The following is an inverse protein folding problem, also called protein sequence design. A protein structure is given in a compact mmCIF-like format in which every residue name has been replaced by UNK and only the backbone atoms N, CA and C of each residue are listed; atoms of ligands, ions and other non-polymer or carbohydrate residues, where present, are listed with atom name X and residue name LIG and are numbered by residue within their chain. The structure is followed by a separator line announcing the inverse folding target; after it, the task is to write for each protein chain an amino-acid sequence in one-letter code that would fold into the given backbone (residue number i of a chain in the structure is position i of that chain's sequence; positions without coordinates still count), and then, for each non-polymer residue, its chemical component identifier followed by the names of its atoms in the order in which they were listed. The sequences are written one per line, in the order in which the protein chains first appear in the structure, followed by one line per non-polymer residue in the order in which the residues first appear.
data_IF_461271249204
#
_entry.id   IF_461271249204
#
_cell.length_a   1.000
_cell.length_b   1.000
_cell.length_c   1.000
_cell.angle_alpha   90.00
_cell.angle_beta   90.00
_cell.angle_gamma   90.00
#
_symmetry.space_group_name_H-M   'P 1'
#
loop_
_entity.id
_entity.type
_entity.pdbx_description
1 polymer ?
#
# COMPACT_ATOMS: atom_id res chain seq x y z
N UNK A 1 -41.77 45.48 -79.14
CA UNK A 1 -41.37 44.34 -78.34
C UNK A 1 -40.23 44.62 -77.06
N UNK A 2 -40.38 44.01 -76.12
CA UNK A 2 -39.69 44.19 -74.73
C UNK A 2 -38.55 44.20 -74.78
N UNK A 3 -37.69 45.21 -74.38
CA UNK A 3 -36.38 45.09 -73.52
C UNK A 3 -36.06 44.71 -72.90
N UNK A 4 -35.95 43.77 -71.85
CA UNK A 4 -35.83 43.09 -70.41
C UNK A 4 -34.16 43.75 -69.64
N UNK A 5 -33.78 44.72 -69.11
CA UNK A 5 -33.01 45.20 -68.45
C UNK A 5 -33.17 44.44 -67.47
N UNK A 6 -31.55 43.61 -67.16
CA UNK A 6 -31.04 42.46 -66.34
C UNK A 6 -30.73 43.61 -65.37
N UNK A 7 -31.21 43.60 -63.83
CA UNK A 7 -30.36 44.19 -62.75
C UNK A 7 -29.47 42.98 -61.96
N UNK A 8 -28.31 43.61 -61.86
CA UNK A 8 -27.28 42.80 -61.29
C UNK A 8 -27.35 43.20 -59.96
N UNK A 9 -27.92 42.13 -59.23
CA UNK A 9 -27.51 42.08 -57.39
C UNK A 9 -26.53 41.40 -57.31
N UNK A 10 -25.17 42.38 -57.18
CA UNK A 10 -24.09 42.08 -56.12
C UNK A 10 -24.36 41.67 -54.36
N UNK A 11 -24.24 40.04 -54.05
CA UNK A 11 -24.44 39.64 -53.06
C UNK A 11 -22.63 39.75 -52.60
N UNK A 12 -23.01 40.35 -51.13
CA UNK A 12 -21.70 40.59 -50.19
C UNK A 12 -20.83 39.43 -49.69
N UNK A 13 -19.78 39.49 -50.52
CA UNK A 13 -19.23 38.26 -49.57
C UNK A 13 -18.70 38.32 -48.17
N UNK A 14 -19.31 37.49 -47.33
CA UNK A 14 -19.54 37.25 -46.03
C UNK A 14 -18.44 36.61 -45.80
N UNK A 15 -17.18 36.90 -45.35
CA UNK A 15 -16.21 36.11 -45.02
C UNK A 15 -16.51 35.35 -43.79
N UNK A 16 -17.15 34.45 -43.18
CA UNK A 16 -16.68 33.92 -42.27
C UNK A 16 -15.49 33.57 -41.81
N UNK A 17 -15.42 33.93 -40.78
CA UNK A 17 -13.71 33.60 -40.05
C UNK A 17 -14.44 33.19 -38.66
N UNK A 18 -14.32 31.43 -39.49
CA UNK A 18 -14.39 30.20 -38.41
C UNK A 18 -13.32 30.62 -36.90
N UNK A 19 -13.45 31.09 -36.13
CA UNK A 19 -12.81 31.12 -34.79
C UNK A 19 -12.70 29.51 -34.10
N UNK A 20 -11.64 28.92 -34.45
CA UNK A 20 -11.76 27.71 -33.69
C UNK A 20 -11.66 27.93 -32.45
N UNK A 21 -12.39 28.02 -31.17
CA UNK A 21 -11.88 28.09 -29.78
C UNK A 21 -11.47 26.48 -29.75
N UNK A 22 -10.32 26.40 -29.58
CA UNK A 22 -9.47 25.07 -28.94
C UNK A 22 -10.53 25.24 -27.48
N UNK A 23 -11.53 24.21 -27.52
CA UNK A 23 -11.58 23.74 -26.18
C UNK A 23 -10.58 22.99 -25.89
N UNK A 24 -9.37 23.69 -24.81
CA UNK A 24 -9.00 22.91 -23.89
C UNK A 24 -9.48 22.50 -23.09
N UNK A 25 -9.38 20.25 -23.75
CA UNK A 25 -10.06 19.47 -22.93
C UNK A 25 -9.54 20.08 -21.32
N UNK A 26 -10.33 20.18 -20.35
CA UNK A 26 -9.90 20.01 -19.00
C UNK A 26 -9.79 18.84 -19.01
N UNK A 27 -9.04 18.03 -18.46
CA UNK A 27 -8.47 16.96 -18.48
C UNK A 27 -8.85 17.12 -17.11
N UNK A 28 -9.68 16.07 -16.20
CA UNK A 28 -10.34 16.61 -14.59
C UNK A 28 -8.98 15.80 -13.80
N UNK A 29 -8.55 17.07 -13.02
CA UNK A 29 -7.31 17.13 -12.34
C UNK A 29 -7.81 15.41 -11.22
N UNK A 30 -6.58 14.34 -12.09
CA UNK A 30 -6.81 13.24 -11.44
C UNK A 30 -6.88 13.19 -9.36
N UNK A 31 -7.78 13.15 -8.86
CA UNK A 31 -8.09 13.11 -7.77
C UNK A 31 -6.60 13.15 -6.65
N UNK A 32 -6.29 13.52 -6.45
CA UNK A 32 -4.96 13.96 -5.80
C UNK A 32 -4.81 12.44 -4.94
N UNK A 33 -4.03 11.31 -5.63
CA UNK A 33 -3.73 10.10 -5.21
C UNK A 33 -2.87 10.36 -3.77
N UNK A 34 -3.29 9.73 -3.20
CA UNK A 34 -2.73 9.31 -1.52
C UNK A 34 -1.57 8.89 -1.89
N UNK A 35 -0.72 10.38 -1.14
CA UNK A 35 1.37 9.98 -1.00
C UNK A 35 1.42 8.14 -0.49
N UNK A 36 0.36 7.78 -0.02
CA UNK A 36 0.75 5.87 0.07
C UNK A 36 0.75 5.35 -0.85
N UNK A 37 0.13 5.65 -1.87
CA UNK A 37 -0.14 5.09 -3.35
C UNK A 37 0.52 5.36 -4.31
N UNK A 38 2.20 6.35 -4.47
CA UNK A 38 2.80 7.52 -5.49
C UNK A 38 3.68 6.23 -6.11
N UNK A 39 3.75 5.01 -5.39
CA UNK A 39 4.20 3.73 -6.21
C UNK A 39 3.31 2.95 -7.17
N UNK A 40 1.63 3.42 -6.87
CA UNK A 40 1.03 2.64 -7.45
C UNK A 40 -0.44 1.90 -6.62
N UNK A 41 -1.08 0.92 -7.20
CA UNK A 41 -2.33 0.00 -6.28
C UNK A 41 -1.94 -1.32 -6.90
N UNK A 42 -1.21 -2.24 -5.37
CA UNK A 42 -0.92 -3.51 -6.15
C UNK A 42 -1.77 -4.62 -6.44
N UNK A 43 -3.10 -3.95 -6.55
CA UNK A 43 -4.12 -5.54 -6.42
C UNK A 43 -5.02 -4.98 -7.95
N UNK A 44 -4.93 -2.98 -7.88
CA UNK A 44 -5.95 -2.76 -8.40
C UNK A 44 -7.57 -2.66 -7.80
N UNK A 45 -7.45 -2.52 -6.46
CA UNK A 45 -8.02 -2.41 -4.86
C UNK A 45 -8.93 -1.09 -5.97
N UNK A 46 -10.19 -1.35 -5.53
CA UNK A 46 -11.30 0.14 -5.77
C UNK A 46 -12.84 -0.65 -4.42
N UNK A 47 -13.51 0.19 -4.92
CA UNK A 47 -14.49 0.35 -3.89
C UNK A 47 -15.71 -0.51 -4.06
N UNK A 48 -15.76 -1.54 -5.31
CA UNK A 48 -16.50 -2.17 -5.77
C UNK A 48 -16.41 -3.56 -5.57
N UNK A 49 -15.22 -4.27 -4.73
CA UNK A 49 -15.04 -5.57 -5.07
C UNK A 49 -15.05 -5.28 -3.47
N UNK A 50 -15.31 -6.54 -1.93
CA UNK A 50 -15.45 -6.47 -0.58
C UNK A 50 -13.99 -7.24 -0.53
N UNK A 51 -13.43 -7.92 -1.05
CA UNK A 51 -12.70 -8.65 -1.22
C UNK A 51 -11.15 -8.05 -1.72
N UNK A 52 -10.88 -6.92 -2.39
CA UNK A 52 -10.28 -6.02 -2.87
C UNK A 52 -10.45 -4.27 -2.47
N UNK A 53 -10.96 -4.39 -1.51
CA UNK A 53 -11.70 -3.15 -1.04
C UNK A 53 -10.61 -2.34 -0.54
N UNK A 54 -10.58 -0.92 -1.57
CA UNK A 54 -9.59 0.25 -1.08
C UNK A 54 -10.06 0.96 0.15
N UNK A 55 -9.37 1.02 0.95
CA UNK A 55 -9.54 2.36 2.43
C UNK A 55 -8.45 2.95 2.21
N UNK A 56 -8.95 4.47 2.27
CA UNK A 56 -7.68 5.04 1.63
C UNK A 56 -7.97 6.16 3.10
N UNK A 57 -6.94 5.86 3.94
CA UNK A 57 -6.73 6.86 5.62
C UNK A 57 -5.68 7.83 5.03
N UNK A 58 -5.62 8.90 5.92
CA UNK A 58 -4.72 9.79 6.23
C UNK A 58 -3.34 9.32 6.22
N UNK A 59 -2.92 8.49 7.31
CA UNK A 59 -1.90 7.75 7.12
C UNK A 59 -1.23 6.33 6.75
N UNK A 60 -2.15 5.66 5.78
CA UNK A 60 -1.67 4.71 5.03
C UNK A 60 -2.65 4.55 4.21
N UNK A 61 -3.13 3.28 2.64
CA UNK A 61 -3.81 2.91 2.34
C UNK A 61 -3.29 1.33 2.38
N UNK A 62 -5.05 0.87 2.25
CA UNK A 62 -5.05 -0.55 2.07
C UNK A 62 -6.06 -1.36 1.34
N UNK A 63 -5.43 -2.25 1.08
CA UNK A 63 -6.37 -3.04 -0.03
C UNK A 63 -6.45 -4.51 0.69
N UNK A 64 -8.13 -4.16 1.10
CA UNK A 64 -8.58 -4.85 2.50
C UNK A 64 -9.38 -6.09 1.48
N UNK A 65 -9.84 -7.13 2.27
CA UNK A 65 -10.24 -8.59 2.12
C UNK A 65 -11.04 -9.16 3.11
N UNK A 66 -12.28 -8.82 3.16
CA UNK A 66 -13.22 -9.02 4.07
C UNK A 66 -13.60 -10.45 4.49
N UNK A 67 -13.98 -11.01 3.47
CA UNK A 67 -13.47 -12.98 3.80
C UNK A 67 -12.38 -13.34 4.37
N UNK A 68 -11.38 -12.71 4.28
CA UNK A 68 -10.13 -13.09 4.96
C UNK A 68 -10.02 -12.58 6.44
N UNK A 69 -10.50 -11.19 7.12
CA UNK A 69 -10.76 -10.25 8.22
C UNK A 69 -9.46 -9.76 7.74
N UNK A 70 -8.74 -9.70 7.21
CA UNK A 70 -7.20 -8.96 6.80
C UNK A 70 -6.76 -7.98 5.90
N UNK A 71 -6.19 -7.24 5.16
CA UNK A 71 -5.73 -6.87 4.86
C UNK A 71 -4.54 -7.15 3.62
N UNK A 72 -5.14 -7.36 2.53
CA UNK A 72 -4.70 -7.93 1.14
C UNK A 72 -3.09 -7.62 0.87
N UNK A 73 -2.70 -5.97 0.90
CA UNK A 73 -1.67 -5.31 1.21
C UNK A 73 -1.90 -4.04 1.99
N UNK A 74 -0.97 -3.37 2.79
CA UNK A 74 -0.88 -2.11 3.22
C UNK A 74 0.32 -0.81 2.79
N UNK A 75 0.17 -0.20 2.66
CA UNK A 75 0.81 0.85 1.55
C UNK A 75 1.33 2.10 2.71
N UNK A 76 2.21 2.76 2.55
CA UNK A 76 2.67 3.65 3.29
C UNK A 76 4.30 4.27 2.86
N UNK A 77 3.93 5.77 2.91
CA UNK A 77 5.54 6.34 3.07
C UNK A 77 5.64 6.21 4.83
N UNK A 78 7.39 7.15 4.45
CA UNK A 78 7.77 7.00 5.84
C UNK A 78 8.63 7.43 5.46
N UNK A 79 9.02 8.95 6.34
CA UNK A 79 9.54 9.66 6.25
C UNK A 79 9.92 10.63 7.61
N UNK A 80 10.47 11.61 7.74
CA UNK A 80 10.76 12.18 9.40
C UNK A 80 9.36 13.10 10.21
N UNK A 81 8.41 13.37 8.68
CA UNK A 81 7.64 13.92 9.25
C UNK A 81 6.60 13.18 9.65
N UNK A 82 6.63 11.83 9.24
CA UNK A 82 5.59 11.01 10.09
C UNK A 82 6.10 10.61 11.50
N UNK A 83 7.27 10.91 12.15
CA UNK A 83 8.08 10.76 13.48
C UNK A 83 7.65 11.62 14.27
N UNK A 84 7.98 11.52 15.45
CA UNK A 84 8.14 12.79 16.51
C UNK A 84 7.87 11.57 17.91
N UNK A 85 7.46 12.22 18.70
CA UNK A 85 7.36 11.69 20.24
C UNK A 85 6.04 11.06 21.22
N UNK A 86 5.06 10.92 20.14
CA UNK A 86 3.87 10.36 20.80
C UNK A 86 4.31 9.30 20.75
N UNK A 87 3.95 8.70 22.48
CA UNK A 87 3.25 7.38 23.36
C UNK A 87 2.91 6.52 22.43
N UNK A 88 3.30 4.97 21.79
CA UNK A 88 2.43 4.21 21.57
C UNK A 88 0.88 4.22 22.10
N UNK A 89 -0.32 4.19 21.30
CA UNK A 89 -1.86 4.04 21.99
C UNK A 89 -2.37 3.48 22.55
N UNK A 90 -2.14 2.07 21.95
CA UNK A 90 -2.63 0.70 22.34
C UNK A 90 -4.19 0.86 22.13
N UNK A 91 -4.67 1.58 21.23
CA UNK A 91 -6.14 1.43 20.85
C UNK A 91 -6.68 0.63 20.17
N UNK A 92 -6.40 -0.77 19.84
CA UNK A 92 -6.87 -1.99 19.31
C UNK A 92 -8.14 -1.37 19.22
N UNK A 93 -8.93 -1.60 17.75
CA UNK A 93 -10.61 -1.33 17.98
C UNK A 93 -10.69 -1.47 16.10
N UNK A 94 -12.22 -2.01 16.10
CA UNK A 94 -12.69 -2.25 14.80
C UNK A 94 -12.16 -0.77 13.74
N UNK A 95 -12.62 -1.15 12.80
CA UNK A 95 -12.44 -0.51 11.51
C UNK A 95 -14.13 0.00 11.12
N UNK A 96 -14.79 1.20 11.66
CA UNK A 96 -16.10 1.15 11.52
C UNK A 96 -16.31 2.02 10.06
N UNK A 97 -15.26 2.28 9.16
CA UNK A 97 -15.45 2.56 7.97
C UNK A 97 -15.39 1.24 6.90
N UNK A 98 -15.26 0.16 7.27
CA UNK A 98 -15.29 -1.00 6.32
C UNK A 98 -16.92 -1.01 5.59
N UNK A 99 -16.86 -1.75 4.64
CA UNK A 99 -18.39 -1.34 3.98
C UNK A 99 -19.29 -2.78 4.72
N UNK A 100 -20.82 -2.16 4.27
CA UNK A 100 -21.98 -2.56 4.89
C UNK A 100 -21.67 -4.13 4.46
N UNK A 101 -22.18 -4.89 5.19
CA UNK A 101 -21.92 -6.45 5.13
C UNK A 101 -20.35 -7.28 5.74
N UNK A 102 -19.27 -6.52 5.97
CA UNK A 102 -18.17 -6.76 6.10
C UNK A 102 -17.91 -6.82 7.62
N UNK A 103 -17.36 -7.94 7.80
CA UNK A 103 -16.96 -8.02 9.15
C UNK A 103 -16.29 -7.50 10.27
N UNK A 104 -16.28 -6.46 10.83
CA UNK A 104 -15.18 -5.53 11.59
C UNK A 104 -14.51 -6.47 12.82
N UNK A 105 -13.31 -6.83 12.15
CA UNK A 105 -12.97 -7.59 13.17
C UNK A 105 -12.12 -7.01 14.57
N UNK A 106 -12.71 -7.49 15.58
CA UNK A 106 -12.34 -7.43 17.04
C UNK A 106 -11.07 -7.11 17.71
N UNK A 107 -10.74 -6.47 18.55
CA UNK A 107 -9.55 -6.60 19.00
C UNK A 107 -9.45 -8.07 19.63
N UNK A 108 -10.54 -8.49 20.70
CA UNK A 108 -11.15 -9.89 21.06
C UNK A 108 -10.77 -10.75 20.39
N UNK A 109 -10.84 -10.92 19.07
CA UNK A 109 -11.28 -11.98 18.31
C UNK A 109 -9.75 -12.61 18.17
N UNK A 110 -8.58 -12.37 18.78
CA UNK A 110 -7.22 -12.83 18.77
C UNK A 110 -6.45 -13.43 20.10
N UNK A 111 -7.26 -12.92 20.65
CA UNK A 111 -7.42 -13.70 22.53
C UNK A 111 -7.90 -14.98 22.55
N UNK A 112 -6.56 -15.66 22.92
CA UNK A 112 -6.30 -17.09 23.09
C UNK A 112 -5.98 -18.05 21.97
N UNK A 113 -5.69 -17.05 20.85
CA UNK A 113 -5.04 -17.58 19.70
C UNK A 113 -4.04 -18.30 19.37
N UNK A 114 -2.84 -17.40 20.48
CA UNK A 114 -1.53 -17.48 20.57
C UNK A 114 -0.59 -16.69 19.14
N UNK A 115 -1.37 -15.86 18.59
CA UNK A 115 -0.95 -15.05 17.75
C UNK A 115 -1.30 -13.58 17.87
N UNK A 116 -0.38 -12.67 17.71
CA UNK A 116 -0.23 -11.09 17.93
C UNK A 116 -1.11 -10.70 16.66
N UNK A 117 -1.48 -9.41 17.29
CA UNK A 117 -2.53 -7.92 16.28
C UNK A 117 -0.83 -7.55 15.64
N UNK A 118 -0.92 -8.22 15.10
CA UNK A 118 0.60 -7.86 13.62
C UNK A 118 0.55 -6.62 12.89
N UNK A 119 0.80 -5.38 13.10
CA UNK A 119 0.40 -4.68 12.44
C UNK A 119 1.18 -4.42 11.17
N UNK A 120 0.65 -3.82 9.81
CA UNK A 120 1.46 -3.70 8.53
C UNK A 120 2.10 -2.27 8.35
N UNK A 121 1.25 -1.06 8.62
CA UNK A 121 1.82 -0.16 9.04
C UNK A 121 1.65 0.01 10.94
N UNK A 122 3.60 0.10 10.98
CA UNK A 122 3.97 0.05 12.61
C UNK A 122 3.39 1.02 13.53
N UNK A 123 3.36 1.06 14.89
CA UNK A 123 2.79 2.37 15.28
C UNK A 123 3.99 3.43 15.26
N UNK A 124 5.32 2.64 15.40
CA UNK A 124 6.46 3.23 15.73
C UNK A 124 6.90 4.35 14.34
N UNK A 125 6.18 4.05 13.33
CA UNK A 125 6.35 4.80 12.03
C UNK A 125 5.30 5.88 11.80
N UNK A 126 4.25 6.03 12.86
CA UNK A 126 3.36 7.07 12.87
C UNK A 126 3.51 7.76 14.37
N UNK A 127 4.64 8.68 14.65
CA UNK A 127 4.12 8.85 16.03
C UNK A 127 4.85 10.71 16.18
N UNK A 128 4.35 11.15 15.07
CA UNK A 128 4.37 13.12 15.02
C UNK A 128 2.80 13.27 15.51
N UNK A 129 1.92 12.57 16.10
CA UNK A 129 0.73 13.13 16.94
C UNK A 129 -0.51 11.55 17.09
N UNK A 130 -0.82 12.07 18.61
CA UNK A 130 -2.09 10.72 18.80
C UNK A 130 -3.09 10.17 17.67
N UNK A 131 -3.28 11.09 16.77
CA UNK A 131 -4.30 10.54 15.74
C UNK A 131 -3.39 9.72 14.84
N UNK A 132 -2.29 10.39 14.50
CA UNK A 132 -1.47 8.84 13.53
C UNK A 132 -1.07 7.97 14.17
N UNK A 133 -0.88 7.62 15.29
CA UNK A 133 -0.35 6.22 16.32
C UNK A 133 -1.77 5.89 16.40
N UNK A 134 -2.52 6.68 16.73
CA UNK A 134 -4.43 6.05 17.51
C UNK A 134 -4.30 5.14 15.95
N UNK A 135 -4.28 5.74 14.83
CA UNK A 135 -4.97 5.09 13.39
C UNK A 135 -4.48 3.62 12.99
N UNK A 136 -2.59 3.43 13.61
CA UNK A 136 -2.27 2.03 13.18
C UNK A 136 -2.73 1.01 14.03
N UNK A 137 -3.73 1.73 14.83
CA UNK A 137 -4.22 0.24 16.10
C UNK A 137 -5.81 0.12 15.37
N UNK A 138 -6.31 0.07 14.34
CA UNK A 138 -7.38 -0.30 13.68
C UNK A 138 -7.14 -1.77 12.81
N UNK A 139 -8.09 -2.66 13.41
CA UNK A 139 -8.03 -3.82 12.96
C UNK A 139 -8.23 -4.17 11.59
N UNK A 140 -7.91 -3.23 10.82
CA UNK A 140 -8.36 -3.15 9.15
C UNK A 140 -6.66 -3.31 8.72
N UNK A 141 -5.85 -2.91 9.89
CA UNK A 141 -3.80 -2.92 9.90
C UNK A 141 -3.42 -4.25 10.01
N UNK A 142 -4.59 -5.09 10.80
CA UNK A 142 -3.83 -6.23 11.13
C UNK A 142 -3.86 -7.60 10.58
N UNK A 143 -3.34 -8.73 10.77
CA UNK A 143 -2.60 -9.58 10.49
C UNK A 143 -2.53 -10.76 11.67
N UNK A 144 -3.16 -12.19 12.01
CA UNK A 144 -2.68 -12.92 12.95
C UNK A 144 -1.13 -13.23 12.55
N UNK A 145 -0.13 -13.07 13.63
CA UNK A 145 1.69 -12.64 13.32
C UNK A 145 1.54 -13.59 14.33
N UNK A 146 2.25 -14.33 13.91
CA UNK A 146 3.37 -15.53 14.83
C UNK A 146 3.89 -14.69 15.92
N UNK A 147 4.28 -14.28 17.63
CA UNK A 147 4.55 -13.75 18.31
C UNK A 147 6.28 -13.61 17.89
N UNK A 148 6.96 -14.67 17.59
CA UNK A 148 8.46 -15.09 17.15
C UNK A 148 8.52 -14.46 16.03
N UNK A 149 7.66 -14.06 14.86
CA UNK A 149 7.40 -13.53 13.54
C UNK A 149 7.57 -11.75 13.49
N UNK A 150 6.49 -11.27 14.92
CA UNK A 150 6.17 -10.02 14.93
C UNK A 150 7.27 -9.09 15.90
N UNK A 151 7.81 -9.78 16.90
CA UNK A 151 8.31 -8.88 18.10
C UNK A 151 9.68 -9.25 17.82
N UNK A 152 10.42 -10.24 16.96
CA UNK A 152 11.48 -11.01 16.41
C UNK A 152 11.70 -10.16 15.15
N UNK A 153 11.75 -10.76 13.79
CA UNK A 153 12.56 -10.82 12.83
C UNK A 153 11.31 -9.70 12.26
N UNK A 154 10.74 -9.61 12.50
CA UNK A 154 9.57 -8.63 11.56
C UNK A 154 9.86 -6.96 12.24
N UNK A 155 10.09 -7.19 13.38
CA UNK A 155 10.16 -5.60 14.42
C UNK A 155 11.88 -4.96 13.47
N UNK A 156 12.44 -6.30 13.75
CA UNK A 156 14.01 -5.75 13.44
C UNK A 156 14.27 -5.00 11.53
N UNK A 157 13.25 -5.81 10.90
CA UNK A 157 13.11 -5.12 9.34
C UNK A 157 12.33 -3.47 9.72
N UNK A 158 11.17 -3.47 10.54
CA UNK A 158 10.89 -2.01 10.92
C UNK A 158 11.95 -1.47 11.31
N UNK A 159 12.51 -1.74 12.38
CA UNK A 159 13.69 -1.16 13.14
C UNK A 159 14.59 -0.55 12.01
N UNK A 160 15.27 -1.74 10.77
CA UNK A 160 15.95 -0.99 10.01
C UNK A 160 15.59 0.17 8.70
N UNK A 161 14.12 -0.05 8.48
CA UNK A 161 13.55 0.93 8.06
C UNK A 161 13.57 2.56 9.19
N UNK A 162 13.12 2.54 9.86
CA UNK A 162 13.32 3.64 10.61
C UNK A 162 14.77 4.11 10.69
N UNK A 163 15.85 3.22 11.03
CA UNK A 163 17.49 3.49 10.22
C UNK A 163 17.77 4.04 9.53
N UNK A 164 17.16 3.89 8.13
CA UNK A 164 17.54 4.17 6.87
C UNK A 164 16.58 5.68 6.88
N UNK A 165 15.51 6.00 7.54
CA UNK A 165 14.90 7.55 7.60
C UNK A 165 15.65 8.33 8.65
N UNK A 166 16.12 7.91 9.38
CA UNK A 166 17.27 8.71 10.43
C UNK A 166 18.49 9.02 9.73
N UNK A 167 18.98 8.25 8.44
CA UNK A 167 19.98 8.69 7.32
C UNK A 167 19.46 9.27 6.72
N UNK A 168 18.49 10.34 6.47
CA UNK A 168 17.32 11.07 5.72
C UNK A 168 17.55 11.18 4.24
N UNK A 169 16.88 9.01 4.36
CA UNK A 169 15.65 8.61 3.42
C UNK A 169 14.43 8.49 3.25
N UNK A 170 13.91 8.47 2.19
CA UNK A 170 12.46 8.49 2.35
C UNK A 170 11.90 7.04 1.97
N UNK A 171 11.09 6.16 2.32
CA UNK A 171 10.49 5.27 1.61
C UNK A 171 9.10 5.25 1.37
N UNK A 172 9.02 4.61 0.29
CA UNK A 172 7.73 3.94 0.42
C UNK A 172 7.79 2.38 0.90
N UNK A 173 6.71 1.43 1.23
CA UNK A 173 6.35 0.80 1.87
C UNK A 173 5.25 -0.09 1.89
N UNK A 174 5.18 -1.48 1.16
CA UNK A 174 4.22 -1.94 0.59
C UNK A 174 4.59 -3.10 1.58
N UNK A 175 3.25 -3.53 2.73
CA UNK A 175 2.98 -5.03 3.39
C UNK A 175 1.88 -5.74 3.32
N UNK A 176 2.22 -7.44 3.32
CA UNK A 176 0.70 -8.25 3.56
C UNK A 176 1.23 -9.45 4.09
N UNK A 177 -0.04 -10.36 3.85
CA UNK A 177 -0.04 -11.51 4.48
C UNK A 177 -0.12 -12.45 3.37
N UNK A 178 0.29 -13.67 3.23
CA UNK A 178 0.30 -14.68 2.08
C UNK A 178 -0.14 -15.95 2.78
N UNK A 179 -1.35 -16.94 1.42
CA UNK A 179 -1.05 -18.24 2.37
C UNK A 179 -1.94 -18.26 3.27
N UNK A 180 -1.74 -19.49 4.04
CA UNK A 180 -3.10 -20.10 5.21
C UNK A 180 -2.16 -20.90 5.60
N UNK A 181 -2.18 -20.89 6.77
CA UNK A 181 -1.63 -22.27 8.32
C UNK A 181 -0.49 -21.38 8.83
N UNK A 182 -0.53 -20.46 9.59
CA UNK A 182 0.42 -19.96 10.47
C UNK A 182 1.23 -20.63 11.74
N UNK A 183 2.10 -20.80 12.12
CA UNK A 183 2.50 -21.81 13.26
C UNK A 183 2.16 -19.99 14.63
N UNK A 184 1.09 -19.91 15.35
CA UNK A 184 1.59 -19.01 16.71
C UNK A 184 2.05 -19.94 18.15
N UNK A 185 1.78 -19.39 18.97
CA UNK A 185 2.20 -19.90 20.50
C UNK A 185 1.53 -21.17 20.36
N UNK A 186 -0.19 -21.14 20.00
CA UNK A 186 -0.62 -22.26 20.41
C UNK A 186 -1.03 -23.23 19.41
N UNK A 187 -0.06 -23.10 18.89
CA UNK A 187 0.41 -24.33 17.40
C UNK A 187 -0.76 -23.92 15.82
N UNK A 188 -0.92 -24.46 15.24
CA UNK A 188 -0.60 -24.10 13.75
C UNK A 188 -2.13 -23.90 13.52
N UNK A 189 -2.66 -22.57 12.89
CA UNK A 189 -3.96 -22.15 12.47
C UNK A 189 -4.21 -21.83 11.45
N UNK A 190 -5.38 -21.92 10.36
CA UNK A 190 -5.81 -21.44 9.20
C UNK A 190 -6.83 -20.16 9.30
N UNK A 191 -7.08 -20.46 10.51
CA UNK A 191 -8.31 -19.00 10.92
C UNK A 191 -8.52 -19.55 12.28
N UNK A 192 -8.93 -18.12 12.58
CA UNK A 192 -8.91 -17.56 14.23
C UNK A 192 -10.37 -16.99 14.39
N UNK A 193 -10.92 -16.56 15.38
CA UNK A 193 -12.07 -16.12 15.12
C UNK A 193 -13.88 -16.65 15.20
N UNK A 194 -13.46 -17.78 14.92
CA UNK A 194 -14.53 -18.74 14.49
C UNK A 194 -14.45 -18.36 13.04
N UNK A 195 -13.29 -18.60 12.00
CA UNK A 195 -13.50 -18.63 10.90
C UNK A 195 -13.19 -17.27 10.30
N UNK A 196 -13.27 -16.13 11.06
CA UNK A 196 -13.30 -14.69 10.59
C UNK A 196 -12.01 -13.99 10.31
N UNK A 197 -11.29 -14.75 10.56
CA UNK A 197 -9.81 -14.01 10.65
C UNK A 197 -9.01 -15.21 10.12
N UNK A 198 -8.45 -14.80 8.80
CA UNK A 198 -7.57 -16.06 8.26
C UNK A 198 -6.26 -15.49 8.34
N UNK A 199 -5.47 -16.62 8.80
CA UNK A 199 -4.32 -17.21 9.26
C UNK A 199 -2.91 -17.13 8.23
N UNK A 200 -2.22 -16.24 7.75
CA UNK A 200 -1.44 -16.04 6.42
C UNK A 200 -0.20 -17.17 7.03
N UNK A 201 0.70 -17.93 6.26
CA UNK A 201 1.76 -18.25 6.55
C UNK A 201 3.04 -17.96 6.33
N UNK A 202 2.70 -17.01 5.46
CA UNK A 202 3.86 -16.12 5.39
C UNK A 202 3.57 -14.91 5.34
N UNK A 203 4.89 -13.78 5.89
CA UNK A 203 4.33 -12.48 6.19
C UNK A 203 5.68 -11.65 4.89
N UNK A 204 4.88 -10.82 3.98
CA UNK A 204 5.90 -10.00 3.28
C UNK A 204 6.10 -8.53 2.93
N UNK A 205 6.83 -8.10 3.28
CA UNK A 205 7.09 -6.61 2.42
C UNK A 205 8.31 -6.12 1.95
N UNK A 206 7.88 -4.72 1.27
CA UNK A 206 8.74 -3.91 0.11
C UNK A 206 8.95 -2.78 0.44
N UNK A 207 10.62 -2.74 0.71
CA UNK A 207 10.47 -1.14 0.58
C UNK A 207 11.45 -0.77 -0.16
N UNK A 208 11.02 0.47 -0.85
CA UNK A 208 11.33 1.33 -2.02
C UNK A 208 12.37 2.79 -1.17
N UNK A 209 13.67 2.63 -1.38
CA UNK A 209 14.50 3.73 -1.18
C UNK A 209 15.00 4.76 -1.50
N UNK A 210 14.12 6.17 -1.43
CA UNK A 210 14.80 7.55 -2.22
C UNK A 210 16.03 7.88 -1.35
N UNK A 211 16.62 7.94 -2.26
CA UNK A 211 18.04 8.89 -1.68
C UNK A 211 17.49 10.46 -0.84
N UNK A 212 17.21 11.17 -1.81
CA UNK A 212 16.53 12.15 -2.04
C UNK A 212 15.06 12.31 -1.25
N UNK A 213 14.53 12.36 -0.53
CA UNK A 213 13.51 12.82 0.20
C UNK A 213 12.29 13.73 -0.71
N UNK A 214 11.43 13.50 -0.82
CA UNK A 214 10.73 14.66 -1.87
C UNK A 214 10.55 14.34 -3.23
N UNK A 215 11.42 13.44 -3.78
CA UNK A 215 11.56 13.09 -5.47
C UNK A 215 10.68 12.96 -5.84
N UNK A 216 9.47 12.07 -5.31
CA UNK A 216 8.54 11.05 -5.43
C UNK A 216 9.10 10.09 -6.29
N UNK A 217 7.71 10.04 -7.46
CA UNK A 217 8.08 8.61 -8.22
C UNK A 217 9.12 8.97 -9.63
N UNK A 218 9.24 10.36 -9.77
CA UNK A 218 10.63 10.86 -10.29
C UNK A 218 12.18 10.79 -8.95
N UNK A 219 12.34 10.41 -8.16
CA UNK A 219 13.44 9.56 -7.54
C UNK A 219 13.49 8.34 -7.51
N UNK A 220 12.57 7.35 -8.58
CA UNK A 220 12.43 6.14 -8.48
C UNK A 220 13.44 5.70 -9.75
N UNK A 221 14.74 5.11 -10.29
CA UNK A 221 15.83 5.12 -11.32
C UNK A 221 15.88 3.60 -11.02
N UNK A 222 16.59 2.88 -12.35
CA UNK A 222 17.18 1.65 -12.14
C UNK A 222 17.85 1.40 -10.84
N UNK A 223 18.48 2.59 -10.81
CA UNK A 223 20.00 2.06 -9.38
C UNK A 223 19.05 2.37 -7.74
N UNK A 224 17.70 2.51 -7.94
CA UNK A 224 17.10 2.81 -6.40
C UNK A 224 16.78 1.65 -6.05
N UNK A 225 17.27 1.68 -4.57
CA UNK A 225 16.92 0.12 -3.68
C UNK A 225 15.88 -0.38 -3.47
N UNK A 226 15.79 -1.29 -3.60
CA UNK A 226 14.87 -2.04 -3.18
C UNK A 226 14.73 -3.57 -2.63
N UNK A 227 14.20 -3.30 -1.16
CA UNK A 227 14.13 -4.53 -0.71
C UNK A 227 12.87 -5.53 -0.59
N UNK A 228 13.06 -6.55 -0.74
CA UNK A 228 11.44 -7.29 -0.68
C UNK A 228 11.63 -8.57 0.52
N UNK A 229 11.55 -9.06 1.13
CA UNK A 229 11.34 -10.03 2.39
C UNK A 229 10.10 -10.88 1.65
N UNK A 230 9.87 -12.20 2.50
CA UNK A 230 8.89 -13.06 2.28
C UNK A 230 9.54 -14.21 3.70
N UNK A 231 9.02 -13.98 4.75
CA UNK A 231 8.77 -14.51 6.04
C UNK A 231 8.24 -15.39 6.60
N UNK A 232 8.49 -16.49 6.86
CA UNK A 232 7.56 -17.46 7.30
C UNK A 232 6.70 -16.70 8.43
N UNK A 233 5.68 -16.58 8.24
CA UNK A 233 4.48 -16.44 9.78
C UNK A 233 4.43 -17.63 11.17
N UNK A 234 5.78 -18.34 11.57
CA UNK A 234 6.07 -19.28 12.38
C UNK A 234 6.70 -18.81 13.89
N UNK A 235 6.45 -19.80 14.54
CA UNK A 235 7.37 -19.52 15.84
C UNK A 235 8.85 -20.26 15.33
N UNK A 236 9.75 -19.76 16.27
CA UNK A 236 11.64 -20.39 16.07
C UNK A 236 12.01 -19.75 15.07
N UNK A 237 11.33 -18.51 14.61
CA UNK A 237 12.31 -17.44 13.44
C UNK A 237 12.22 -15.84 14.25
N UNK A 238 12.44 -16.22 15.80
CA UNK A 238 11.99 -14.90 16.40
C UNK A 238 14.23 -13.82 16.57
N UNK A 239 14.63 -15.01 16.21
CA UNK A 239 16.32 -14.58 16.35
C UNK A 239 17.10 -14.40 15.26
N UNK A 240 16.09 -14.74 13.63
CA UNK A 240 16.71 -14.83 12.51
C UNK A 240 16.70 -14.01 11.73
N UNK A 241 17.84 -13.34 11.14
CA UNK A 241 17.90 -12.29 10.39
C UNK A 241 17.05 -12.19 9.13
N UNK A 242 16.50 -11.14 8.67
CA UNK A 242 15.80 -10.88 7.80
C UNK A 242 16.06 -10.91 6.63
N UNK A 243 17.10 -10.17 6.02
CA UNK A 243 18.41 -10.34 5.43
C UNK A 243 18.32 -11.86 4.69
N UNK A 244 18.13 -12.94 5.69
CA UNK A 244 18.43 -14.43 4.95
C UNK A 244 16.87 -14.84 4.21
N UNK A 245 15.72 -14.12 4.29
CA UNK A 245 14.56 -14.62 3.50
C UNK A 245 14.32 -12.96 2.26
N UNK A 246 14.60 -12.09 1.68
CA UNK A 246 15.24 -11.50 1.03
C UNK A 246 14.86 -12.62 -0.34
N UNK A 247 14.21 -11.72 -1.16
CA UNK A 247 13.23 -12.12 -2.51
C UNK A 247 13.72 -10.67 -3.22
N UNK A 248 13.35 -11.19 -4.70
CA UNK A 248 13.15 -10.12 -5.70
C UNK A 248 11.69 -9.90 -5.72
N UNK A 249 10.84 -8.51 -6.06
CA UNK A 249 10.10 -8.00 -5.91
C UNK A 249 9.18 -8.85 -7.22
N UNK A 250 9.37 -9.44 -8.31
CA UNK A 250 9.32 -10.23 -9.26
C UNK A 250 8.63 -11.54 -8.51
N UNK A 251 9.21 -11.97 -7.23
CA UNK A 251 9.16 -13.46 -6.64
C UNK A 251 7.87 -13.19 -5.95
N UNK A 252 7.46 -12.27 -5.48
CA UNK A 252 6.05 -11.57 -4.94
C UNK A 252 5.13 -11.43 -5.38
N UNK A 253 5.44 -10.96 -7.18
CA UNK A 253 4.11 -10.76 -8.02
C UNK A 253 4.00 -12.42 -8.19
N UNK A 254 4.87 -13.01 -8.12
CA UNK A 254 4.33 -14.29 -8.91
C UNK A 254 3.77 -14.94 -8.01
N UNK A 255 3.73 -15.29 -6.89
CA UNK A 255 3.26 -15.06 -5.18
C UNK A 255 1.68 -14.88 -5.19
N UNK A 256 2.05 -13.47 -5.26
CA UNK A 256 0.75 -12.33 -4.67
C UNK A 256 -0.51 -12.49 -5.91
N UNK A 257 0.13 -12.29 -7.39
CA UNK A 257 -0.91 -12.07 -8.69
C UNK A 257 -0.99 -10.64 -8.69
N UNK A 258 0.13 -9.56 -8.04
CA UNK A 258 -0.23 -7.98 -7.74
C UNK A 258 0.70 -7.84 -8.56
N UNK A 259 0.82 -6.27 -9.14
CA UNK A 259 1.46 -5.77 -9.56
C UNK A 259 2.07 -4.57 -8.74
N UNK A 260 3.20 -4.50 -8.74
CA UNK A 260 4.07 -3.95 -7.36
C UNK A 260 4.46 -2.55 -8.47
N UNK A 261 4.54 -1.26 -7.63
CA UNK A 261 5.33 -0.43 -8.69
C UNK A 261 4.70 0.30 -9.51
N UNK A 262 3.47 -0.23 -10.32
CA UNK A 262 2.50 -0.29 -11.08
C UNK A 262 2.60 1.34 -11.53
N UNK A 263 2.93 2.32 -10.88
CA UNK A 263 3.48 3.83 -11.63
C UNK A 263 4.61 3.85 -12.21
N UNK A 264 6.02 3.34 -11.98
CA UNK A 264 6.99 3.29 -12.28
C UNK A 264 7.24 2.93 -13.89
N UNK A 265 7.76 3.21 -14.30
CA UNK A 265 8.02 2.73 -16.09
C UNK A 265 8.47 1.06 -15.75
N UNK A 266 7.83 1.03 -16.95
CA UNK A 266 8.45 -0.82 -17.19
C UNK A 266 10.03 -0.94 -17.34
N UNK A 267 10.53 -0.01 -18.09
CA UNK A 267 11.96 -0.05 -17.99
C UNK A 267 12.82 -0.21 -17.06
N UNK A 268 12.19 0.62 -15.88
CA UNK A 268 12.76 0.70 -14.26
C UNK A 268 12.35 -0.35 -13.44
N UNK A 269 11.23 -1.05 -13.52
CA UNK A 269 10.23 -2.08 -13.05
C UNK A 269 11.20 -3.15 -13.32
N UNK A 270 11.34 -3.58 -14.66
CA UNK A 270 12.34 -4.89 -15.39
C UNK A 270 13.65 -4.82 -14.81
N UNK A 271 14.41 -3.68 -14.36
CA UNK A 271 15.47 -3.63 -13.51
C UNK A 271 15.45 -3.97 -11.59
N UNK A 272 14.95 -2.93 -11.40
CA UNK A 272 14.54 -3.00 -9.68
C UNK A 272 13.51 -4.25 -8.99
N UNK A 273 12.90 -4.65 -10.05
CA UNK A 273 12.01 -5.78 -9.39
C UNK A 273 12.74 -7.01 -9.50
N UNK A 274 13.49 -7.71 -10.47
CA UNK A 274 13.74 -8.58 -11.04
C UNK A 274 15.09 -9.11 -9.87
N UNK A 275 15.55 -7.94 -9.12
CA UNK A 275 16.85 -8.06 -8.41
C UNK A 275 16.57 -8.11 -6.90
N UNK A 276 17.40 -9.16 -6.10
CA UNK A 276 17.42 -9.53 -4.94
C UNK A 276 18.38 -8.16 -3.87
N UNK A 277 17.88 -7.82 -3.31
CA UNK A 277 18.97 -6.74 -2.38
C UNK A 277 19.97 -7.34 -1.73
N UNK A 278 21.30 -6.84 -2.26
CA UNK A 278 22.45 -7.34 -1.79
C UNK A 278 23.65 -6.85 0.02
N UNK A 279 22.77 -6.42 0.36
CA UNK A 279 23.48 -5.64 1.48
C UNK A 279 24.21 -7.01 2.29
#
# INVERSE_FOLDING_TARGET
MKKIKIFKFLLPFVTVVLFIIGLAQIVPAQSSVSVHLTLGNPSGAGTSSQNNYLLVKPQYVIGYNCSLGRPNWVSWQLNSSWLGSTPRQDTFRADTTLPSGCYQVQSTDFSGSGFDRGHMTPSADRTSSVTNNSATFLMSNMIAQAPDNNQGIWASLEDYARTLVGQGKELYIISGGYGMGGTGSNGTFYTIANGRVQVPNRTWKILVVLNTPGSGLAGVTTSTRVIAVNIPNAQGVRTANWRNYRVSVDSLESLTGYNFLSQVSTSIQSVIEAQVDNL
#
